data_IF_050669287076
#
_entry.id   IF_050669287076
#
_cell.length_a   1.000
_cell.length_b   1.000
_cell.length_c   1.000
_cell.angle_alpha   90.00
_cell.angle_beta   90.00
_cell.angle_gamma   90.00
#
_symmetry.space_group_name_H-M   'P 1'
#
loop_
_entity.id
_entity.type
_entity.pdbx_description
1 polymer ?
#
# COMPACT_ATOMS: atom_id res chain seq x y z
N UNK A 1 49.82 24.01 -27.50
CA UNK A 1 48.42 24.11 -26.52
C UNK A 1 47.06 23.59 -27.24
N UNK A 2 46.84 23.62 -28.36
CA UNK A 2 45.85 22.98 -28.75
C UNK A 2 45.52 21.44 -28.99
N UNK A 3 46.52 20.42 -28.55
CA UNK A 3 46.43 19.22 -28.85
C UNK A 3 45.88 18.49 -27.71
N UNK A 4 45.72 19.11 -26.58
CA UNK A 4 44.96 18.31 -25.40
C UNK A 4 43.55 18.48 -25.48
N UNK A 5 42.86 19.37 -25.69
CA UNK A 5 41.24 19.47 -25.79
C UNK A 5 40.52 18.47 -26.46
N UNK A 6 41.53 18.05 -27.92
CA UNK A 6 40.96 17.06 -28.72
C UNK A 6 40.98 15.80 -27.89
N UNK A 7 42.18 15.13 -27.36
CA UNK A 7 42.00 14.05 -26.47
C UNK A 7 41.21 14.14 -25.17
N UNK A 8 40.79 15.07 -25.02
CA UNK A 8 39.35 14.86 -23.76
C UNK A 8 37.86 14.80 -24.25
N UNK A 9 37.95 14.77 -25.64
CA UNK A 9 36.43 14.90 -26.38
C UNK A 9 36.35 13.78 -26.64
N UNK A 10 37.49 12.93 -26.96
CA UNK A 10 37.67 11.32 -27.31
C UNK A 10 36.92 10.31 -26.43
N UNK A 11 37.26 10.95 -25.39
CA UNK A 11 37.10 9.82 -24.30
C UNK A 11 35.60 9.79 -23.61
N UNK A 12 35.00 11.01 -24.05
CA UNK A 12 33.48 11.14 -23.31
C UNK A 12 32.22 10.56 -24.47
N UNK A 13 32.67 9.90 -25.50
CA UNK A 13 31.68 9.52 -26.21
C UNK A 13 31.34 7.58 -26.02
N UNK A 14 31.69 7.52 -25.02
CA UNK A 14 31.39 6.16 -23.95
C UNK A 14 30.30 5.71 -22.54
N UNK A 15 30.53 7.07 -22.12
CA UNK A 15 30.27 7.15 -20.61
C UNK A 15 29.18 7.79 -20.58
N UNK A 16 28.20 8.58 -21.70
CA UNK A 16 27.05 9.18 -20.93
C UNK A 16 26.34 8.38 -21.50
N UNK A 17 25.87 7.15 -22.22
CA UNK A 17 24.98 6.25 -22.48
C UNK A 17 24.83 5.10 -21.01
N UNK A 18 25.77 5.49 -20.39
CA UNK A 18 26.13 3.89 -19.39
C UNK A 18 25.54 4.84 -17.82
N UNK A 19 25.26 6.13 -17.89
CA UNK A 19 24.91 6.88 -17.22
C UNK A 19 23.51 7.26 -17.20
N UNK A 20 22.54 7.06 -18.39
CA UNK A 20 20.84 7.02 -18.25
C UNK A 20 20.17 6.70 -17.70
N UNK A 21 19.24 6.63 -16.92
CA UNK A 21 18.68 5.89 -16.41
C UNK A 21 17.11 5.71 -17.67
N UNK A 22 16.67 3.77 -17.92
CA UNK A 22 16.01 3.46 -18.69
C UNK A 22 14.43 4.32 -18.74
N UNK A 23 14.06 4.66 -17.08
CA UNK A 23 12.64 5.39 -16.92
C UNK A 23 12.79 7.21 -16.87
N UNK A 24 12.53 7.66 -17.75
CA UNK A 24 12.96 9.29 -17.37
C UNK A 24 12.58 10.00 -16.03
N UNK A 25 11.47 9.72 -15.84
CA UNK A 25 10.89 10.08 -14.71
C UNK A 25 11.89 9.56 -13.09
N UNK A 26 12.46 8.38 -12.86
CA UNK A 26 13.40 8.35 -12.36
C UNK A 26 14.83 8.77 -12.41
N UNK A 27 15.18 9.58 -13.47
CA UNK A 27 16.29 10.07 -14.12
C UNK A 27 16.55 11.40 -14.00
N UNK A 28 14.90 12.28 -13.70
CA UNK A 28 14.75 13.78 -13.23
C UNK A 28 14.49 13.73 -11.94
N UNK A 29 14.53 12.60 -11.16
CA UNK A 29 13.69 12.87 -10.15
C UNK A 29 14.90 11.60 -8.46
N UNK A 30 15.47 11.24 -8.86
CA UNK A 30 16.74 10.79 -8.44
C UNK A 30 18.16 10.57 -8.82
N UNK A 31 18.87 11.26 -7.72
CA UNK A 31 20.21 11.89 -7.27
C UNK A 31 21.36 10.74 -8.17
N UNK A 32 22.12 10.97 -8.89
CA UNK A 32 23.06 10.07 -9.19
C UNK A 32 24.57 9.44 -8.47
N UNK A 33 24.16 10.70 -7.23
CA UNK A 33 25.34 10.44 -6.32
C UNK A 33 24.85 9.95 -5.22
N UNK A 34 25.79 9.39 -4.31
CA UNK A 34 25.85 8.64 -2.92
C UNK A 34 27.05 9.19 -2.36
N UNK A 35 26.56 9.59 -1.29
CA UNK A 35 27.54 9.52 0.31
C UNK A 35 27.62 8.65 1.04
N UNK A 36 28.76 7.44 1.12
CA UNK A 36 28.11 6.45 2.01
C UNK A 36 29.04 6.84 3.41
N UNK A 37 29.17 7.97 3.54
CA UNK A 37 30.26 8.14 5.44
C UNK A 37 28.75 8.74 5.75
N UNK A 38 27.45 9.06 5.28
CA UNK A 38 26.58 10.11 6.19
C UNK A 38 26.01 8.08 7.45
N UNK A 39 26.17 9.31 8.59
CA UNK A 39 25.50 7.75 10.17
C UNK A 39 24.23 8.03 9.69
N UNK A 40 23.90 6.74 9.72
CA UNK A 40 22.16 6.61 9.67
C UNK A 40 21.91 5.24 10.69
N UNK A 41 22.66 5.32 11.86
CA UNK A 41 21.97 3.95 13.09
C UNK A 41 21.97 5.26 14.47
N UNK A 42 21.01 6.31 13.95
CA UNK A 42 21.56 7.35 15.07
C UNK A 42 20.53 7.26 16.29
N UNK A 43 20.49 7.61 17.32
CA UNK A 43 19.74 7.56 18.95
C UNK A 43 18.35 8.42 17.88
N UNK A 44 18.35 9.89 17.39
CA UNK A 44 17.41 10.02 16.50
C UNK A 44 16.24 8.97 15.88
N UNK A 45 16.94 8.53 14.78
CA UNK A 45 16.44 7.53 13.69
C UNK A 45 15.56 6.55 14.74
N UNK A 46 15.79 5.97 15.62
CA UNK A 46 15.27 5.20 16.74
C UNK A 46 14.29 5.95 17.17
N UNK A 47 14.75 6.46 17.87
CA UNK A 47 13.73 7.18 18.91
C UNK A 47 12.01 8.12 17.80
N UNK A 48 12.34 8.75 16.76
CA UNK A 48 11.56 9.04 16.20
C UNK A 48 11.12 8.08 15.03
N UNK A 49 11.93 7.69 14.41
CA UNK A 49 11.14 6.14 13.56
C UNK A 49 9.94 5.22 14.63
N UNK A 50 10.73 4.89 15.60
CA UNK A 50 9.90 3.70 16.52
C UNK A 50 8.51 4.99 17.07
N UNK A 51 8.62 6.03 17.51
CA UNK A 51 7.60 7.09 17.67
C UNK A 51 6.25 6.96 16.51
N UNK A 52 7.05 7.14 15.60
CA UNK A 52 6.23 7.45 14.41
C UNK A 52 5.09 6.21 13.60
N UNK A 53 6.40 5.05 13.79
CA UNK A 53 5.47 3.61 13.49
C UNK A 53 4.16 3.55 14.67
N UNK A 54 4.29 3.53 16.04
CA UNK A 54 3.43 3.58 16.72
C UNK A 54 1.89 4.20 17.16
N UNK A 55 2.36 5.62 16.52
CA UNK A 55 1.29 7.00 16.73
C UNK A 55 0.56 6.52 14.99
N UNK A 56 1.06 5.94 13.71
CA UNK A 56 0.79 5.73 13.06
C UNK A 56 0.03 4.51 12.69
N UNK A 57 0.61 3.17 13.37
CA UNK A 57 -0.47 2.24 13.43
C UNK A 57 -1.26 2.34 14.10
N UNK A 58 -1.74 3.03 15.80
CA UNK A 58 -2.61 3.54 16.37
C UNK A 58 -3.16 4.09 15.90
N UNK A 59 -2.95 4.90 14.92
CA UNK A 59 -4.23 6.34 13.91
C UNK A 59 -5.04 5.44 13.29
N UNK A 60 -4.27 4.87 12.28
CA UNK A 60 -4.64 4.03 10.69
C UNK A 60 -5.55 2.77 12.01
N UNK A 61 -5.65 2.42 12.39
CA UNK A 61 -5.86 1.13 13.14
C UNK A 61 -7.27 1.94 13.55
N UNK A 62 -7.59 2.69 14.21
CA UNK A 62 -8.43 3.59 14.83
C UNK A 62 -9.77 3.80 13.70
N UNK A 63 -8.59 4.90 12.65
CA UNK A 63 -9.93 5.25 11.64
C UNK A 63 -10.43 4.23 10.38
N UNK A 64 -9.57 3.00 10.86
CA UNK A 64 -10.42 1.96 9.43
C UNK A 64 -11.92 1.32 10.27
N UNK A 65 -11.75 1.17 11.30
CA UNK A 65 -13.03 0.97 11.91
C UNK A 65 -14.61 1.87 11.49
N UNK A 66 -14.21 3.05 10.84
CA UNK A 66 -14.61 4.45 10.63
C UNK A 66 -16.26 3.96 8.76
N UNK A 67 -16.92 4.60 8.98
CA UNK A 67 -17.93 4.27 8.04
C UNK A 67 -16.86 4.90 6.48
N UNK A 68 -16.55 6.16 6.68
CA UNK A 68 -15.38 6.65 6.30
C UNK A 68 -13.92 6.02 6.80
N UNK A 69 -13.29 5.55 6.26
CA UNK A 69 -11.75 5.37 6.66
C UNK A 69 -10.62 6.41 6.21
N UNK A 70 -10.22 7.13 6.83
CA UNK A 70 -9.01 7.64 7.06
C UNK A 70 -8.03 7.24 7.14
N UNK A 71 -6.98 7.08 6.04
CA UNK A 71 -5.58 6.82 6.23
C UNK A 71 -4.28 8.05 6.25
N UNK A 72 -3.72 7.96 7.24
CA UNK A 72 -2.54 8.79 7.52
C UNK A 72 -1.37 7.97 6.59
N UNK A 73 -0.95 8.73 5.82
CA UNK A 73 0.59 8.22 4.92
C UNK A 73 1.82 8.48 5.63
N UNK A 74 3.02 7.62 5.48
CA UNK A 74 4.33 7.54 5.80
C UNK A 74 4.47 9.53 5.35
N UNK A 75 4.19 9.86 4.45
CA UNK A 75 4.43 11.23 4.06
C UNK A 75 4.13 12.29 5.08
N UNK A 76 3.30 11.86 5.51
CA UNK A 76 2.96 12.66 6.96
C UNK A 76 3.67 12.78 8.03
N UNK A 77 4.42 11.62 8.35
CA UNK A 77 5.84 11.38 8.96
C UNK A 77 6.79 12.11 8.71
N UNK A 78 7.21 11.84 7.26
CA UNK A 78 8.27 12.69 6.61
C UNK A 78 8.45 13.87 6.76
N UNK A 79 7.09 14.50 6.80
CA UNK A 79 6.92 16.32 7.29
C UNK A 79 7.28 16.49 8.20
N UNK A 80 6.18 16.11 9.37
CA UNK A 80 6.49 16.28 10.72
C UNK A 80 8.27 15.96 11.17
N UNK A 81 9.00 14.93 10.76
CA UNK A 81 9.72 14.41 11.52
C UNK A 81 11.02 15.58 11.09
N UNK A 82 11.14 16.63 9.85
CA UNK A 82 11.99 17.42 9.99
C UNK A 82 12.64 18.23 10.85
N UNK A 83 11.44 18.99 11.25
CA UNK A 83 11.59 19.85 12.10
C UNK A 83 11.93 19.27 13.77
N UNK A 84 11.52 18.34 13.78
CA UNK A 84 11.86 17.45 15.09
C UNK A 84 13.45 17.02 15.46
N UNK A 85 13.86 16.48 13.65
CA UNK A 85 15.17 15.94 13.67
C UNK A 85 16.45 17.15 13.47
N UNK A 86 15.88 18.16 13.00
CA UNK A 86 16.67 19.47 13.04
C UNK A 86 16.89 19.84 14.56
N UNK A 87 15.72 19.96 15.41
CA UNK A 87 15.79 20.09 16.80
C UNK A 87 16.11 19.42 17.61
N UNK A 88 16.40 17.89 17.28
CA UNK A 88 17.35 17.34 18.31
C UNK A 88 18.32 17.04 17.92
N UNK A 89 18.72 17.93 16.89
CA UNK A 89 20.49 18.13 15.88
C UNK A 89 20.91 18.86 17.11
N UNK A 90 19.90 19.89 17.36
CA UNK A 90 20.47 20.83 18.03
C UNK A 90 20.53 20.73 19.66
N UNK A 91 19.52 20.19 20.32
CA UNK A 91 20.04 19.51 22.02
C UNK A 91 20.23 18.28 22.25
N UNK A 92 20.69 17.37 21.33
CA UNK A 92 21.47 16.31 21.82
C UNK A 92 22.81 16.80 21.89
N UNK A 93 23.56 16.12 23.04
CA UNK A 93 24.43 16.07 23.39
C UNK A 93 25.62 15.38 22.75
N UNK A 94 26.50 16.01 21.96
CA UNK A 94 27.94 15.23 20.82
C UNK A 94 28.46 14.51 21.99
N UNK A 95 28.50 14.41 23.03
CA UNK A 95 29.38 13.30 23.66
C UNK A 95 29.38 11.81 23.40
N UNK A 96 30.93 11.56 23.75
CA UNK A 96 30.75 10.26 23.28
C UNK A 96 30.54 9.31 24.75
N UNK A 97 29.60 8.83 24.32
CA UNK A 97 29.37 7.34 25.94
C UNK A 97 30.34 6.49 25.54
N UNK A 98 30.59 6.15 27.13
CA UNK A 98 31.20 4.68 26.91
C UNK A 98 32.58 4.77 26.20
N UNK A 99 33.01 6.00 25.86
CA UNK A 99 34.39 5.98 25.26
C UNK A 99 35.89 4.94 25.81
N UNK A 100 36.12 4.40 24.35
CA UNK A 100 37.25 3.22 25.15
C UNK A 100 36.65 2.01 25.17
N UNK A 101 35.51 2.02 25.14
CA UNK A 101 34.35 0.53 24.90
C UNK A 101 34.39 -0.10 23.66
N UNK A 102 34.24 -1.01 23.18
CA UNK A 102 33.34 -1.67 22.09
C UNK A 102 32.15 -0.97 21.84
N UNK A 103 31.43 -0.04 23.07
CA UNK A 103 29.82 0.05 23.12
C UNK A 103 30.25 1.48 22.78
N UNK A 104 31.18 2.29 22.61
CA UNK A 104 31.17 3.77 22.80
C UNK A 104 30.42 4.32 21.41
N UNK A 105 29.65 5.08 21.78
CA UNK A 105 28.20 5.84 20.91
C UNK A 105 28.23 7.26 21.50
N UNK A 106 27.58 7.54 20.33
CA UNK A 106 27.22 9.48 20.73
C UNK A 106 25.72 9.89 20.30
N UNK A 107 24.69 10.32 21.04
CA UNK A 107 23.56 10.62 20.59
C UNK A 107 23.51 11.54 19.83
N UNK A 108 24.56 12.22 19.28
CA UNK A 108 24.49 13.51 18.14
C UNK A 108 25.78 12.74 17.06
N UNK A 109 25.94 12.28 16.25
CA UNK A 109 26.95 12.12 15.38
C UNK A 109 27.30 13.00 14.38
N UNK A 110 26.32 13.74 14.39
CA UNK A 110 26.05 14.96 13.38
C UNK A 110 24.55 15.63 13.07
N UNK A 111 24.88 16.51 12.12
CA UNK A 111 23.42 17.34 11.65
C UNK A 111 22.84 16.24 11.21
N UNK A 112 21.69 16.67 11.23
CA UNK A 112 20.30 15.77 10.74
C UNK A 112 20.22 15.45 9.19
N UNK A 113 20.53 14.16 8.61
CA UNK A 113 20.72 13.78 7.29
C UNK A 113 19.39 13.23 6.40
N UNK A 114 19.78 13.08 5.33
CA UNK A 114 18.69 12.34 4.04
C UNK A 114 18.69 11.00 4.68
N UNK A 115 19.75 10.52 4.89
CA UNK A 115 19.52 8.83 5.01
C UNK A 115 19.10 8.60 6.32
N UNK A 116 19.24 9.15 7.70
CA UNK A 116 18.85 9.17 8.81
C UNK A 116 16.85 9.67 8.65
N UNK A 117 16.82 10.42 7.82
CA UNK A 117 15.26 11.00 7.31
C UNK A 117 14.83 9.83 6.75
N UNK A 118 15.32 9.08 5.66
CA UNK A 118 14.31 7.97 4.88
C UNK A 118 14.49 6.60 5.76
N UNK A 119 15.37 6.36 6.75
CA UNK A 119 15.13 4.99 7.88
C UNK A 119 13.83 5.61 8.46
N UNK A 120 13.73 6.93 9.33
CA UNK A 120 12.83 7.16 10.07
C UNK A 120 11.18 6.89 9.52
N UNK A 121 11.43 7.54 7.94
CA UNK A 121 10.06 7.15 7.00
C UNK A 121 9.93 6.12 6.92
N UNK A 122 10.73 4.52 6.61
CA UNK A 122 10.76 3.28 6.24
C UNK A 122 10.02 2.77 7.83
N UNK A 123 10.10 2.84 8.79
CA UNK A 123 9.74 2.68 10.06
C UNK A 123 8.33 3.43 10.14
N UNK A 124 7.94 4.67 9.87
CA UNK A 124 6.85 5.05 9.88
C UNK A 124 5.90 4.64 8.83
N UNK A 125 6.65 4.16 7.37
CA UNK A 125 5.60 3.32 6.34
C UNK A 125 5.61 2.07 6.94
N UNK A 126 6.09 0.95 7.54
CA UNK A 126 5.87 -0.19 8.36
C UNK A 126 4.25 0.27 9.19
N UNK A 127 4.53 1.28 10.09
CA UNK A 127 3.11 1.72 11.19
C UNK A 127 1.96 2.42 10.14
N UNK A 128 2.06 2.89 8.83
CA UNK A 128 1.09 3.20 8.51
C UNK A 128 0.09 2.05 7.69
N UNK A 129 0.91 0.99 7.54
CA UNK A 129 0.22 0.11 6.96
C UNK A 129 -1.13 -0.55 8.04
N UNK A 130 -1.82 -1.11 7.66
CA UNK A 130 -2.84 -2.13 8.81
C UNK A 130 -2.76 -3.20 8.47
N UNK A 131 -2.64 -4.19 9.42
CA UNK A 131 -2.33 -5.48 9.26
C UNK A 131 -3.95 -6.63 9.06
N UNK A 132 -3.75 -7.17 7.74
CA UNK A 132 -4.90 -7.62 7.12
C UNK A 132 -5.50 -8.70 8.31
N UNK A 133 -4.98 -9.68 9.16
CA UNK A 133 -4.79 -10.49 9.95
C UNK A 133 -5.85 -9.76 11.17
N UNK A 134 -6.01 -8.56 11.28
CA UNK A 134 -6.96 -8.02 11.75
C UNK A 134 -8.93 -8.14 11.82
N UNK A 135 -8.77 -8.46 10.36
CA UNK A 135 -9.69 -8.81 9.98
C UNK A 135 -10.30 -10.10 10.33
N UNK A 136 -9.76 -10.81 10.58
CA UNK A 136 -10.06 -12.45 10.97
C UNK A 136 -10.78 -12.02 12.85
N UNK A 137 -9.70 -11.48 13.21
CA UNK A 137 -9.40 -10.93 14.45
C UNK A 137 -11.27 -10.30 14.61
N UNK A 138 -11.38 -9.39 13.96
CA UNK A 138 -12.77 -8.26 14.22
C UNK A 138 -14.01 -9.23 13.38
N UNK A 139 -14.21 -9.88 12.30
CA UNK A 139 -15.20 -11.24 12.09
C UNK A 139 -15.60 -11.85 13.60
N UNK A 140 -14.49 -12.57 13.78
CA UNK A 140 -14.79 -13.58 15.05
C UNK A 140 -15.31 -12.89 16.16
N UNK A 141 -14.86 -11.78 16.27
CA UNK A 141 -15.32 -10.85 17.69
C UNK A 141 -16.53 -9.84 17.19
N UNK A 142 -16.75 -9.46 16.63
CA UNK A 142 -18.14 -8.26 16.16
C UNK A 142 -18.85 -9.68 15.49
N UNK A 143 -18.90 -10.37 14.44
CA UNK A 143 -19.82 -11.26 14.08
C UNK A 143 -20.29 -12.40 14.67
N UNK A 144 -19.11 -13.17 14.61
CA UNK A 144 -19.28 -14.54 15.74
C UNK A 144 -19.40 -14.46 16.97
N UNK A 145 -19.13 -12.98 17.28
CA UNK A 145 -19.55 -13.18 19.43
C UNK A 145 -18.68 -13.72 20.06
N UNK A 146 -17.38 -14.28 19.61
CA UNK A 146 -16.45 -15.17 19.89
C UNK A 146 -15.54 -14.31 20.65
N UNK A 147 -14.29 -14.57 21.38
CA UNK A 147 -13.01 -14.36 22.36
C UNK A 147 -12.17 -15.14 21.43
N UNK A 148 -11.59 -14.47 20.27
CA UNK A 148 -9.91 -14.89 20.25
C UNK A 148 -9.11 -14.56 21.32
N UNK A 149 -8.56 -15.58 22.53
CA UNK A 149 -7.22 -14.73 23.33
C UNK A 149 -6.07 -14.24 22.63
N UNK A 150 -5.51 -13.91 23.26
CA UNK A 150 -4.59 -13.16 22.87
C UNK A 150 -3.33 -13.75 21.93
N UNK A 151 -2.86 -14.29 22.65
CA UNK A 151 -1.61 -15.57 22.02
C UNK A 151 -2.39 -16.15 20.48
N UNK A 152 -3.00 -16.63 20.17
CA UNK A 152 -3.51 -16.91 18.72
C UNK A 152 -3.76 -15.38 17.94
N UNK A 153 -4.10 -14.58 18.61
CA UNK A 153 -4.41 -13.24 17.27
C UNK A 153 -2.90 -12.53 17.35
N UNK A 154 -2.03 -12.51 18.50
CA UNK A 154 -0.32 -12.15 18.24
C UNK A 154 0.17 -13.26 16.95
N UNK A 155 -0.08 -14.56 17.86
CA UNK A 155 0.87 -15.52 16.69
C UNK A 155 0.30 -15.27 14.57
N UNK A 156 -0.34 -14.93 14.56
CA UNK A 156 -1.28 -14.89 13.63
C UNK A 156 -0.87 -13.75 12.92
N UNK A 157 -1.33 -12.35 13.44
CA UNK A 157 -0.90 -10.95 13.35
C UNK A 157 0.35 -10.74 12.69
N UNK A 158 1.31 -11.57 13.79
CA UNK A 158 3.00 -11.10 13.46
C UNK A 158 3.51 -11.94 12.34
N UNK A 159 3.16 -13.48 12.28
CA UNK A 159 3.69 -14.13 11.23
C UNK A 159 3.13 -13.97 9.91
N UNK A 160 1.56 -13.28 9.55
CA UNK A 160 1.18 -12.91 8.26
C UNK A 160 1.78 -11.97 8.17
N UNK A 161 2.62 -10.77 8.95
CA UNK A 161 3.71 -9.66 8.09
C UNK A 161 4.84 -10.19 8.18
N UNK A 162 5.44 -11.25 8.94
CA UNK A 162 6.99 -11.76 8.72
C UNK A 162 6.94 -12.43 7.44
N UNK A 163 5.79 -13.05 7.24
CA UNK A 163 5.60 -13.97 5.72
C UNK A 163 6.32 -12.60 4.69
N UNK A 164 5.89 -11.25 5.16
CA UNK A 164 5.83 -10.70 3.76
C UNK A 164 7.25 -10.17 3.59
N UNK A 165 7.98 -10.36 4.65
CA UNK A 165 9.76 -9.66 4.91
C UNK A 165 10.42 -10.93 4.15
N UNK A 166 9.95 -12.16 4.05
CA UNK A 166 10.69 -13.16 3.58
C UNK A 166 10.63 -13.45 1.57
N UNK A 167 8.84 -12.89 1.82
CA UNK A 167 8.63 -12.97 0.16
C UNK A 167 10.07 -12.09 -0.47
N UNK A 168 9.74 -10.68 -0.30
CA UNK A 168 10.30 -9.69 -0.47
C UNK A 168 11.49 -9.38 -0.63
N UNK A 169 12.84 -10.44 0.02
CA UNK A 169 13.62 -10.83 0.46
C UNK A 169 13.88 -11.58 -1.09
N UNK A 170 13.20 -12.95 -1.49
CA UNK A 170 13.37 -13.56 -2.49
C UNK A 170 13.50 -13.16 -3.34
N UNK A 171 12.32 -11.77 -3.94
CA UNK A 171 11.89 -11.29 -5.34
C UNK A 171 13.22 -10.51 -5.18
N UNK A 172 13.39 -9.45 -4.20
CA UNK A 172 14.48 -8.47 -4.27
C UNK A 172 14.95 -8.45 -5.71
N UNK A 173 15.61 -9.18 -6.01
CA UNK A 173 16.69 -9.55 -7.82
C UNK A 173 15.65 -9.04 -8.83
N UNK A 174 14.38 -9.35 -8.65
CA UNK A 174 13.52 -9.00 -9.95
C UNK A 174 12.63 -7.67 -9.54
N UNK A 175 12.27 -7.64 -8.52
CA UNK A 175 11.70 -6.40 -8.25
C UNK A 175 12.24 -4.67 -7.44
N UNK A 176 13.35 -5.08 -7.22
CA UNK A 176 14.31 -4.07 -6.65
C UNK A 176 15.23 -3.70 -8.05
N UNK A 177 16.10 -4.69 -8.26
CA UNK A 177 17.39 -4.64 -9.04
C UNK A 177 16.93 -4.39 -10.18
N UNK A 178 15.95 -4.49 -10.48
CA UNK A 178 15.35 -4.32 -12.01
C UNK A 178 14.87 -2.91 -12.49
N UNK A 179 15.83 -2.01 -13.63
CA UNK A 179 15.72 -0.79 -14.07
C UNK A 179 14.61 -0.70 -14.46
N UNK A 180 13.68 -1.64 -14.83
CA UNK A 180 12.18 -0.88 -15.24
C UNK A 180 11.29 -1.30 -14.25
N UNK A 181 11.94 -1.45 -12.94
CA UNK A 181 10.95 -1.69 -11.84
C UNK A 181 11.10 -0.19 -11.05
N UNK A 182 9.81 1.02 -11.48
CA UNK A 182 10.62 1.92 -10.93
C UNK A 182 9.85 2.38 -9.86
N UNK A 183 8.42 1.91 -8.95
CA UNK A 183 7.44 2.29 -8.11
C UNK A 183 6.99 3.80 -8.15
N UNK A 184 6.25 3.91 -8.71
CA UNK A 184 5.57 5.90 -8.49
C UNK A 184 5.57 6.53 -7.56
N UNK A 185 5.17 5.63 -6.46
CA UNK A 185 4.97 6.49 -4.84
C UNK A 185 6.19 6.08 -4.20
N UNK A 186 7.27 5.71 -4.76
CA UNK A 186 8.56 5.70 -4.13
C UNK A 186 8.98 7.22 -4.61
N UNK A 187 8.92 7.35 -5.97
CA UNK A 187 9.42 8.54 -6.73
C UNK A 187 8.73 9.73 -5.86
N UNK A 188 7.79 9.78 -5.32
CA UNK A 188 7.13 11.22 -4.72
C UNK A 188 7.72 11.51 -3.16
N UNK A 189 8.03 10.10 -2.62
CA UNK A 189 8.80 10.36 -1.67
C UNK A 189 10.22 10.73 -1.89
N UNK A 190 10.79 10.19 -2.85
CA UNK A 190 12.21 10.60 -2.85
C UNK A 190 12.16 12.38 -3.51
N UNK A 191 11.25 13.24 -4.39
CA UNK A 191 11.48 13.71 -4.63
C UNK A 191 10.88 15.03 -3.32
N UNK A 192 10.41 14.35 -2.70
CA UNK A 192 9.42 15.10 -1.43
C UNK A 192 11.31 15.26 -0.06
N UNK A 193 11.98 13.78 -0.29
CA UNK A 193 12.82 14.27 0.36
C UNK A 193 13.97 14.96 0.02
N UNK A 194 14.50 14.94 -1.28
CA UNK A 194 15.37 16.24 -2.20
C UNK A 194 14.71 17.45 -1.44
N UNK A 195 13.20 17.68 -2.22
CA UNK A 195 12.76 19.44 -1.67
C UNK A 195 13.22 19.98 0.23
N UNK A 196 13.02 18.90 1.28
CA UNK A 196 13.44 18.97 2.28
C UNK A 196 14.44 19.34 2.88
N UNK A 197 15.85 18.59 2.21
CA UNK A 197 17.26 18.73 2.33
C UNK A 197 17.90 19.34 1.32
N UNK A 198 17.62 19.14 0.29
CA UNK A 198 18.37 19.87 -0.62
C UNK A 198 18.38 21.66 -0.64
N UNK A 199 19.27 22.21 -0.44
CA UNK A 199 19.32 24.23 -0.44
C UNK A 199 19.68 24.26 -1.99
N UNK A 200 18.30 24.56 -2.13
CA UNK A 200 18.81 25.13 -3.57
C UNK A 200 19.11 26.83 -3.40
N UNK A 201 19.47 27.01 -4.71
CA UNK A 201 19.64 28.48 -4.91
C UNK A 201 18.36 29.11 -4.99
N UNK A 202 18.18 30.28 -3.80
CA UNK A 202 16.84 30.97 -3.69
C UNK A 202 16.64 31.42 -4.91
N UNK A 203 15.15 31.55 -5.47
CA UNK A 203 14.98 32.06 -6.94
C UNK A 203 14.76 33.43 -6.92
N UNK A 204 15.11 34.34 -7.33
CA UNK A 204 15.47 35.83 -7.18
C UNK A 204 13.65 36.44 -7.76
N UNK A 205 12.79 35.48 -8.22
CA UNK A 205 11.58 35.95 -7.98
C UNK A 205 10.74 34.78 -8.05
N UNK A 206 9.54 34.27 -7.00
CA UNK A 206 8.61 33.77 -6.49
C UNK A 206 8.89 32.95 -5.38
N UNK A 207 7.62 32.15 -5.09
CA UNK A 207 7.51 31.86 -4.07
C UNK A 207 9.06 30.63 -3.56
N UNK A 208 9.45 30.06 -2.70
CA UNK A 208 9.75 29.21 -1.97
C UNK A 208 9.56 27.95 -2.13
N UNK A 209 9.62 26.20 -2.24
CA UNK A 209 8.98 25.46 -2.31
C UNK A 209 8.31 24.96 -0.55
N UNK A 210 9.21 25.50 0.01
CA UNK A 210 8.82 25.21 1.21
C UNK A 210 7.53 26.21 1.54
N UNK A 211 7.83 27.56 0.85
CA UNK A 211 6.55 28.68 1.26
C UNK A 211 5.49 28.16 0.90
N UNK A 212 5.32 27.82 -0.31
CA UNK A 212 4.50 27.62 -1.15
C UNK A 212 3.92 25.74 -0.35
N UNK A 213 4.56 25.22 0.11
CA UNK A 213 3.92 24.05 0.57
C UNK A 213 3.12 24.22 2.09
N UNK A 214 3.75 25.38 2.89
CA UNK A 214 3.15 25.84 3.75
C UNK A 214 1.85 26.72 3.40
N UNK A 215 2.20 27.45 2.78
CA UNK A 215 0.41 27.84 2.31
C UNK A 215 -0.37 27.28 1.65
N UNK A 216 -0.27 26.11 0.86
CA UNK A 216 -0.77 24.97 0.58
C UNK A 216 -1.88 24.10 1.40
N UNK A 217 -0.85 23.53 2.84
CA UNK A 217 -0.91 22.99 4.08
C UNK A 217 -1.39 23.89 4.87
N UNK A 218 -1.50 25.21 4.99
CA UNK A 218 -3.01 25.96 6.08
C UNK A 218 -4.00 26.29 5.50
N UNK A 219 -4.18 26.56 3.89
CA UNK A 219 -5.36 26.84 2.75
C UNK A 219 -6.07 24.99 2.70
N UNK A 220 -5.42 24.18 2.84
CA UNK A 220 -6.07 22.64 2.97
C UNK A 220 -6.48 22.83 4.34
N UNK A 221 -5.45 22.35 5.16
CA UNK A 221 -6.12 22.28 6.48
C UNK A 221 -7.71 22.88 7.32
N UNK A 222 -6.99 24.39 6.62
CA UNK A 222 -8.34 25.41 6.64
C UNK A 222 -10.11 24.74 6.24
N UNK A 223 -9.91 24.58 4.36
CA UNK A 223 -10.28 23.90 3.61
C UNK A 223 -11.28 22.71 4.29
N UNK A 224 -10.44 21.56 5.02
CA UNK A 224 -11.38 20.20 5.15
C UNK A 224 -12.11 20.69 6.37
N UNK A 225 -12.06 21.15 6.92
CA UNK A 225 -12.80 22.15 8.59
C UNK A 225 -14.47 21.84 7.62
N UNK A 226 -14.47 22.48 6.37
CA UNK A 226 -15.64 22.37 6.07
C UNK A 226 -16.50 21.25 5.37
N UNK A 227 -15.88 20.42 4.71
CA UNK A 227 -16.63 19.05 4.72
C UNK A 227 -16.33 18.18 5.66
N UNK A 228 -15.54 18.25 6.32
CA UNK A 228 -15.30 17.48 7.99
C UNK A 228 -16.45 18.12 8.77
N UNK A 229 -16.70 18.86 8.88
CA UNK A 229 -17.43 19.45 10.00
C UNK A 229 -18.87 20.46 9.68
N UNK A 230 -18.78 21.43 9.01
CA UNK A 230 -19.74 22.56 8.88
C UNK A 230 -20.96 22.09 7.69
N UNK A 231 -19.84 21.54 6.49
CA UNK A 231 -21.15 21.59 5.10
C UNK A 231 -20.15 19.97 5.00
N UNK A 232 -20.99 19.09 5.08
CA UNK A 232 -20.84 17.59 5.06
C UNK A 232 -21.25 16.94 3.98
N UNK A 233 -22.50 17.60 3.42
CA UNK A 233 -22.93 17.67 2.11
C UNK A 233 -22.03 17.78 0.90
N UNK A 234 -20.73 17.98 1.27
CA UNK A 234 -19.74 18.42 0.13
C UNK A 234 -18.83 17.32 -0.09
N UNK A 235 -18.88 15.93 0.92
CA UNK A 235 -18.38 14.96 0.63
C UNK A 235 -19.31 13.84 -0.26
N UNK A 236 -20.55 13.98 -0.42
CA UNK A 236 -20.82 13.49 -1.64
C UNK A 236 -22.27 14.20 -2.12
N UNK A 237 -21.92 15.33 -2.79
CA UNK A 237 -22.77 15.84 -3.58
C UNK A 237 -23.33 14.96 -4.70
N UNK A 238 -24.68 14.61 -4.28
CA UNK A 238 -25.46 13.86 -5.65
C UNK A 238 -26.81 14.66 -6.51
N UNK A 239 -26.27 14.97 -7.72
CA UNK A 239 -27.19 16.32 -8.40
C UNK A 239 -28.30 15.00 -8.92
N UNK A 240 -28.25 14.07 -9.06
CA UNK A 240 -29.36 13.09 -9.28
C UNK A 240 -30.69 13.30 -8.53
N UNK A 241 -29.95 13.04 -7.12
CA UNK A 241 -30.54 13.10 -5.68
C UNK A 241 -31.67 14.05 -5.60
N UNK A 242 -30.77 15.22 -5.89
CA UNK A 242 -31.48 16.46 -5.84
C UNK A 242 -32.63 16.90 -6.28
N UNK A 243 -32.36 16.77 -8.17
CA UNK A 243 -33.63 16.84 -9.01
C UNK A 243 -34.56 15.90 -8.78
N UNK A 244 -34.92 14.44 -8.30
CA UNK A 244 -35.52 13.65 -8.14
C UNK A 244 -35.83 12.77 -7.07
N UNK A 245 -36.04 14.07 -5.98
CA UNK A 245 -35.98 13.66 -4.47
C UNK A 245 -36.92 12.44 -4.13
N UNK A 246 -38.26 12.24 -4.91
CA UNK A 246 -38.80 11.26 -4.84
C UNK A 246 -39.27 9.80 -5.05
N UNK A 247 -38.40 10.16 -6.29
CA UNK A 247 -38.00 8.52 -6.96
C UNK A 247 -37.29 8.03 -6.56
N UNK A 248 -37.93 6.35 -6.65
CA UNK A 248 -36.83 5.21 -5.92
C UNK A 248 -35.75 5.42 -7.14
N UNK A 249 -36.02 5.40 -8.52
CA UNK A 249 -34.84 5.04 -9.40
C UNK A 249 -33.40 6.03 -9.64
N UNK A 250 -34.35 7.06 -9.38
CA UNK A 250 -33.35 8.63 -9.14
C UNK A 250 -32.46 8.55 -8.23
N UNK A 251 -32.96 8.14 -6.82
CA UNK A 251 -31.92 7.73 -5.94
C UNK A 251 -31.24 6.29 -6.29
N UNK A 252 -31.32 5.20 -6.37
CA UNK A 252 -30.91 4.56 -6.96
C UNK A 252 -29.98 4.66 -7.97
N UNK A 253 -29.72 5.43 -8.78
CA UNK A 253 -28.95 5.97 -9.43
C UNK A 253 -28.23 6.50 -9.28
N UNK A 254 -28.58 7.93 -8.44
CA UNK A 254 -28.07 9.07 -7.99
C UNK A 254 -26.90 9.35 -6.87
N UNK A 255 -27.34 8.48 -5.71
CA UNK A 255 -26.92 8.29 -4.70
C UNK A 255 -25.27 8.13 -4.89
N UNK A 256 -24.46 8.47 -3.77
CA UNK A 256 -22.55 8.29 -4.41
C UNK A 256 -22.65 7.64 -2.84
N UNK A 257 -23.50 7.48 -1.53
CA UNK A 257 -23.51 6.77 -0.87
C UNK A 257 -24.03 5.16 -0.47
N UNK A 258 -25.36 5.03 -1.52
CA UNK A 258 -26.44 4.23 -0.96
C UNK A 258 -26.62 3.39 -2.86
N UNK A 259 -26.20 4.08 -3.84
CA UNK A 259 -26.75 3.73 -4.69
C UNK A 259 -25.44 4.05 -6.15
N UNK A 260 -25.63 4.11 -7.28
CA UNK A 260 -24.86 3.75 -8.42
C UNK A 260 -23.34 4.98 -8.44
N UNK A 261 -24.61 6.11 -7.66
CA UNK A 261 -22.95 7.28 -7.50
C UNK A 261 -23.39 8.69 -8.98
N UNK A 262 -24.40 7.77 -9.91
CA UNK A 262 -24.39 8.91 -11.02
C UNK A 262 -24.49 10.31 -10.99
N UNK A 263 -23.43 11.02 -11.36
CA UNK A 263 -23.39 12.04 -10.88
C UNK A 263 -23.58 12.86 -9.49
N UNK A 264 -22.92 11.90 -8.54
CA UNK A 264 -22.49 12.41 -7.22
C UNK A 264 -21.10 12.91 -7.44
N UNK A 265 -20.85 13.82 -6.65
CA UNK A 265 -19.48 14.48 -6.80
C UNK A 265 -18.82 14.95 -5.18
N UNK A 266 -17.93 14.19 -4.92
CA UNK A 266 -17.16 14.79 -4.01
C UNK A 266 -16.39 16.39 -4.05
N UNK A 267 -16.07 17.14 -3.27
CA UNK A 267 -15.83 18.19 -3.14
C UNK A 267 -13.96 18.11 -2.29
N UNK A 268 -14.45 17.13 -1.03
CA UNK A 268 -12.96 16.78 -0.41
C UNK A 268 -11.95 15.79 -0.96
N UNK A 269 -10.44 16.22 -1.33
CA UNK A 269 -9.60 15.13 -1.67
C UNK A 269 -9.73 13.94 -1.01
N UNK A 270 -10.34 13.67 0.45
CA UNK A 270 -9.95 12.46 0.82
C UNK A 270 -11.37 11.63 0.45
N UNK A 271 -12.26 11.89 -0.30
CA UNK A 271 -13.26 10.99 -0.65
C UNK A 271 -12.72 10.84 -1.73
N UNK A 272 -12.32 11.58 -2.66
CA UNK A 272 -11.81 11.62 -4.25
C UNK A 272 -10.37 10.19 -4.25
N UNK A 273 -9.56 10.29 -3.05
CA UNK A 273 -8.56 9.94 -3.16
C UNK A 273 -8.54 8.45 -2.13
N UNK A 274 -10.04 8.17 -1.24
CA UNK A 274 -10.10 7.34 -0.66
C UNK A 274 -10.18 5.85 -1.15
N UNK A 275 -10.47 5.79 -2.11
CA UNK A 275 -10.32 4.34 -2.53
C UNK A 275 -9.08 3.78 -3.62
N UNK A 276 -8.80 4.50 -4.61
CA UNK A 276 -7.90 4.49 -5.54
C UNK A 276 -6.13 5.11 -4.87
N UNK A 277 -6.22 5.36 -3.57
CA UNK A 277 -4.65 5.94 -3.25
C UNK A 277 -4.58 7.53 -3.92
N UNK A 278 -3.32 8.12 -4.16
CA UNK A 278 -3.17 9.01 -4.89
C UNK A 278 -3.03 9.01 -6.35
N UNK A 279 -4.19 9.60 -7.14
CA UNK A 279 -4.10 9.54 -8.81
C UNK A 279 -2.59 10.52 -9.22
N UNK A 280 -2.30 11.40 -8.72
CA UNK A 280 -1.45 12.15 -8.88
C UNK A 280 0.03 11.14 -8.74
N UNK A 281 0.09 10.03 -7.93
CA UNK A 281 1.70 9.37 -7.87
C UNK A 281 1.06 8.36 -8.95
N UNK A 282 0.05 7.81 -9.64
CA UNK A 282 -0.15 6.43 -10.88
C UNK A 282 0.07 7.29 -12.06
N UNK A 283 0.23 6.64 -13.19
CA UNK A 283 0.56 7.05 -14.17
C UNK A 283 -0.55 6.50 -14.76
N UNK A 284 -1.26 7.90 -15.87
CA UNK A 284 -2.19 8.65 -16.69
C UNK A 284 -3.03 7.19 -17.07
N UNK A 285 -2.27 6.15 -17.96
CA UNK A 285 -3.24 4.87 -18.73
C UNK A 285 -3.61 4.23 -17.51
N UNK A 286 -2.63 4.04 -16.52
CA UNK A 286 -3.08 2.96 -15.22
C UNK A 286 -4.36 3.49 -14.43
N UNK A 287 -4.63 4.89 -14.50
CA UNK A 287 -5.82 5.92 -13.86
C UNK A 287 -6.89 5.13 -14.56
N UNK A 288 -6.78 5.89 -16.00
CA UNK A 288 -7.62 5.75 -17.35
C UNK A 288 -8.49 4.50 -17.81
N UNK A 289 -7.35 3.37 -17.00
CA UNK A 289 -7.80 1.92 -16.65
C UNK A 289 -8.91 1.34 -16.36
N UNK A 290 -8.62 2.66 -15.17
CA UNK A 290 -9.56 1.72 -13.70
C UNK A 290 -10.76 2.43 -13.91
N UNK A 291 -10.45 3.55 -14.74
CA UNK A 291 -12.03 4.84 -14.60
C UNK A 291 -13.02 3.64 -15.61
N UNK A 292 -11.94 3.38 -17.07
CA UNK A 292 -13.22 2.35 -17.54
C UNK A 292 -13.93 1.32 -16.80
N UNK A 293 -12.88 0.22 -16.02
CA UNK A 293 -13.29 -0.59 -15.68
C UNK A 293 -14.30 -0.56 -14.41
N UNK A 294 -14.06 0.73 -13.61
CA UNK A 294 -15.64 1.53 -12.67
C UNK A 294 -16.63 1.48 -13.61
N UNK A 295 -16.48 2.17 -14.95
CA UNK A 295 -17.76 2.17 -15.92
C UNK A 295 -18.55 1.30 -16.53
N UNK A 296 -17.65 0.07 -16.56
CA UNK A 296 -18.18 -0.88 -17.04
C UNK A 296 -18.72 -1.70 -16.50
N UNK A 297 -18.23 -2.05 -14.79
CA UNK A 297 -18.72 -2.75 -13.65
C UNK A 297 -20.25 -2.17 -13.27
N UNK A 298 -20.03 -0.36 -12.84
CA UNK A 298 -20.92 0.02 -11.69
C UNK A 298 -21.73 0.45 -13.11
N UNK A 299 -21.55 0.83 -14.15
CA UNK A 299 -22.92 1.28 -14.78
C UNK A 299 -23.25 0.48 -15.90
N UNK A 300 -22.40 -0.33 -16.47
CA UNK A 300 -22.60 -1.45 -17.47
C UNK A 300 -23.28 -3.13 -17.08
N UNK A 301 -22.85 -3.20 -16.14
CA UNK A 301 -22.78 -4.75 -15.73
C UNK A 301 -23.81 -5.02 -14.79
N UNK A 302 -24.09 -4.25 -13.68
CA UNK A 302 -24.59 -4.15 -12.31
C UNK A 302 -26.11 -3.58 -13.19
N UNK A 303 -26.59 -2.80 -13.57
CA UNK A 303 -27.42 -2.21 -13.96
C UNK A 303 -28.06 -3.62 -14.80
N UNK A 304 -27.28 -4.15 -16.00
CA UNK A 304 -27.71 -5.09 -16.82
C UNK A 304 -28.30 -6.25 -16.35
N UNK A 305 -27.36 -6.55 -14.82
CA UNK A 305 -27.72 -7.87 -14.12
C UNK A 305 -29.52 -7.65 -13.10
N UNK A 306 -29.09 -6.23 -12.59
CA UNK A 306 -30.15 -5.71 -11.82
C UNK A 306 -31.43 -6.18 -12.19
N UNK A 307 -31.52 -5.08 -13.39
CA UNK A 307 -33.02 -4.64 -14.45
C UNK A 307 -32.88 -6.24 -14.99
N UNK A 308 -32.38 -6.95 -15.30
CA UNK A 308 -33.01 -7.99 -15.80
C UNK A 308 -33.44 -9.59 -14.82
N UNK A 309 -32.91 -8.89 -13.97
CA UNK A 309 -33.65 -9.85 -12.77
C UNK A 309 -32.77 -11.36 -12.46
N UNK A 310 -31.76 -10.91 -12.78
CA UNK A 310 -30.87 -12.42 -12.98
C UNK A 310 -30.35 -12.69 -11.47
N UNK A 311 -30.61 -14.09 -11.18
CA UNK A 311 -30.47 -14.18 -9.90
C UNK A 311 -30.89 -13.76 -8.64
N UNK A 312 -32.42 -13.56 -9.56
CA UNK A 312 -33.62 -12.51 -8.41
C UNK A 312 -32.64 -11.40 -7.91
N UNK A 313 -32.08 -11.00 -8.57
CA UNK A 313 -31.75 -9.43 -7.80
C UNK A 313 -32.29 -8.53 -7.40
N UNK A 314 -33.56 -8.36 -8.03
CA UNK A 314 -34.50 -7.08 -7.40
C UNK A 314 -34.88 -7.22 -6.10
N UNK A 315 -34.74 -8.24 -5.47
CA UNK A 315 -35.02 -9.35 -3.97
C UNK A 315 -34.64 -8.60 -3.26
N UNK A 316 -32.56 -8.21 -3.65
CA UNK A 316 -32.15 -7.34 -2.60
C UNK A 316 -31.68 -5.54 -3.08
N UNK A 317 -31.20 -4.96 -2.38
CA UNK A 317 -30.93 -3.72 -2.43
C UNK A 317 -29.36 -3.40 -3.65
N UNK A 318 -29.62 -2.98 -4.77
CA UNK A 318 -28.96 -2.73 -5.58
C UNK A 318 -27.27 -2.88 -5.37
N UNK A 319 -26.86 -1.71 -3.90
CA UNK A 319 -26.15 -1.76 -3.38
C UNK A 319 -26.00 -1.86 -2.26
N UNK A 320 -25.17 -2.79 -1.83
CA UNK A 320 -25.21 -3.63 -0.28
C UNK A 320 -23.72 -4.58 -0.08
N UNK A 321 -23.09 -4.50 1.10
CA UNK A 321 -22.33 -5.13 1.92
C UNK A 321 -23.05 -6.38 2.37
N UNK A 322 -24.18 -6.32 2.75
CA UNK A 322 -25.16 -7.06 3.61
C UNK A 322 -25.12 -8.50 3.15
N UNK A 323 -25.66 -9.42 3.99
CA UNK A 323 -25.81 -10.86 3.54
C UNK A 323 -27.36 -10.79 3.82
N UNK A 324 -27.81 -11.90 2.92
CA UNK A 324 -29.24 -11.44 2.77
C UNK A 324 -30.01 -13.11 2.73
N UNK A 325 -30.95 -13.51 3.14
CA UNK A 325 -31.70 -15.18 2.62
C UNK A 325 -32.76 -15.22 1.22
N UNK A 326 -33.25 -15.73 0.89
CA UNK A 326 -33.64 -16.03 -0.35
C UNK A 326 -34.66 -15.02 -0.33
N UNK A 327 -35.75 -14.84 0.75
CA UNK A 327 -36.79 -13.67 0.50
C UNK A 327 -36.79 -12.11 0.88
N UNK A 328 -34.87 -11.64 0.83
CA UNK A 328 -34.46 -10.22 1.37
C UNK A 328 -34.17 -10.15 2.14
N UNK A 329 -34.46 -10.61 3.51
CA UNK A 329 -33.97 -10.23 5.07
C UNK A 329 -32.62 -10.31 5.10
N UNK A 330 -32.32 -9.87 6.27
CA UNK A 330 -31.01 -10.40 7.36
C UNK A 330 -30.64 -11.78 6.88
N UNK A 331 -29.72 -11.95 6.86
CA UNK A 331 -29.11 -13.57 7.16
C UNK A 331 -28.68 -13.18 8.33
N UNK A 332 -29.27 -13.81 9.45
CA UNK A 332 -28.39 -14.07 10.98
C UNK A 332 -27.11 -15.42 10.97
N UNK A 333 -26.44 -14.52 10.88
CA UNK A 333 -25.42 -15.35 10.35
C UNK A 333 -24.79 -16.11 11.87
N UNK A 334 -25.69 -15.72 13.30
CA UNK A 334 -24.57 -16.66 14.59
C UNK A 334 -26.26 -17.95 14.65
N UNK A 335 -27.19 -17.50 13.89
CA UNK A 335 -28.09 -19.08 13.91
C UNK A 335 -27.56 -20.14 13.22
N UNK A 336 -26.29 -19.74 12.26
CA UNK A 336 -25.75 -21.32 11.32
C UNK A 336 -24.51 -21.85 12.12
N UNK A 337 -24.32 -20.90 13.27
CA UNK A 337 -23.07 -21.60 13.97
C UNK A 337 -23.37 -22.10 14.82
N UNK A 338 -22.49 -23.67 15.59
CA UNK A 338 -22.79 -24.06 16.62
C UNK A 338 -22.10 -23.61 18.18
N UNK A 339 -22.22 -24.39 18.77
CA UNK A 339 -21.44 -23.34 20.05
C UNK A 339 -19.89 -24.19 19.86
N UNK A 340 -19.61 -24.80 19.15
CA UNK A 340 -18.07 -25.48 18.94
C UNK A 340 -17.19 -24.77 17.83
N UNK A 341 -17.76 -23.90 17.22
CA UNK A 341 -17.58 -22.93 15.93
C UNK A 341 -17.48 -23.23 14.71
N UNK A 342 -18.62 -24.40 14.20
CA UNK A 342 -18.65 -25.16 13.15
C UNK A 342 -20.35 -24.75 13.04
N UNK A 343 -20.47 -24.99 11.46
CA UNK A 343 -21.41 -24.85 10.39
C UNK A 343 -22.54 -26.00 10.90
N UNK A 344 -23.90 -25.48 12.06
CA UNK A 344 -25.30 -26.52 12.05
C UNK A 344 -25.61 -26.65 10.43
N UNK A 345 -25.25 -27.81 9.97
CA UNK A 345 -25.96 -27.96 8.32
C UNK A 345 -27.14 -28.16 8.50
N UNK A 346 -27.65 -28.49 9.57
CA UNK A 346 -29.40 -28.62 10.18
C UNK A 346 -30.28 -27.08 9.93
N UNK A 347 -29.74 -26.52 10.52
CA UNK A 347 -30.50 -25.22 10.48
C UNK A 347 -30.04 -24.45 8.99
N UNK A 348 -28.90 -24.49 8.53
CA UNK A 348 -28.00 -23.89 7.83
C UNK A 348 -29.00 -24.56 6.41
N UNK A 349 -29.70 -25.67 5.93
CA UNK A 349 -30.58 -26.41 5.46
C UNK A 349 -31.90 -25.85 4.80
N UNK A 350 -32.34 -25.62 6.54
CA UNK A 350 -33.23 -25.05 6.73
C UNK A 350 -33.86 -23.42 6.36
N UNK A 351 -32.79 -22.42 6.69
CA UNK A 351 -32.44 -21.04 5.95
C UNK A 351 -32.27 -20.76 4.84
N UNK A 352 -31.53 -21.68 4.11
CA UNK A 352 -30.71 -22.10 2.97
C UNK A 352 -29.71 -21.31 2.75
N UNK A 353 -29.23 -20.33 1.52
CA UNK A 353 -27.97 -20.14 0.79
C UNK A 353 -27.89 -19.05 1.12
N UNK A 354 -26.95 -18.32 1.84
CA UNK A 354 -26.70 -16.59 1.82
C UNK A 354 -26.41 -16.07 0.14
N UNK A 355 -27.41 -15.53 0.28
CA UNK A 355 -27.66 -14.32 -1.16
C UNK A 355 -26.50 -12.69 -0.65
N UNK A 356 -26.29 -13.17 -2.22
CA UNK A 356 -25.33 -10.93 -1.87
C UNK A 356 -26.21 -10.27 -3.06
N UNK A 357 -25.54 -8.80 -2.68
CA UNK A 357 -25.95 -8.06 -3.68
C UNK A 357 -26.06 -8.42 -4.65
N UNK A 358 -26.53 -7.82 -5.78
CA UNK A 358 -25.64 -7.95 -7.56
C UNK A 358 -24.27 -7.21 -7.78
N UNK A 359 -24.59 -5.94 -7.18
CA UNK A 359 -22.78 -5.22 -7.26
C UNK A 359 -21.67 -6.34 -6.41
N UNK A 360 -22.09 -6.43 -5.04
CA UNK A 360 -21.23 -7.40 -4.17
C UNK A 360 -20.72 -8.71 -4.90
N UNK A 361 -21.82 -9.64 -5.43
CA UNK A 361 -21.51 -10.59 -6.41
C UNK A 361 -20.33 -10.24 -7.62
N UNK A 362 -21.26 -9.82 -8.41
CA UNK A 362 -20.35 -8.87 -9.44
C UNK A 362 -18.60 -8.55 -8.59
N UNK A 363 -18.57 -8.02 -8.29
CA UNK A 363 -17.23 -7.66 -7.72
C UNK A 363 -16.46 -8.77 -7.22
N UNK A 364 -16.94 -9.23 -6.53
CA UNK A 364 -16.37 -10.90 -6.25
C UNK A 364 -16.22 -11.85 -7.34
N UNK A 365 -16.96 -11.76 -8.40
CA UNK A 365 -16.51 -12.61 -9.88
C UNK A 365 -15.19 -11.76 -10.38
N UNK A 366 -15.45 -10.66 -10.33
CA UNK A 366 -14.44 -9.81 -11.02
C UNK A 366 -13.27 -10.16 -10.21
N UNK A 367 -12.69 -9.79 -9.54
CA UNK A 367 -12.07 -10.09 -7.76
C UNK A 367 -11.38 -11.75 -8.45
N UNK A 368 -12.09 -12.63 -8.73
CA UNK A 368 -11.24 -13.89 -9.21
C UNK A 368 -11.01 -13.65 -10.42
N UNK A 369 -12.05 -13.23 -11.30
CA UNK A 369 -11.55 -12.99 -12.91
C UNK A 369 -10.01 -12.04 -13.12
N UNK A 370 -9.29 -11.23 -12.35
CA UNK A 370 -7.86 -10.64 -12.61
C UNK A 370 -7.24 -11.28 -11.80
N UNK A 371 -7.36 -12.11 -10.84
CA UNK A 371 -5.85 -12.95 -10.24
C UNK A 371 -5.57 -14.03 -11.48
N UNK A 372 -6.72 -14.19 -12.79
CA UNK A 372 -6.25 -15.11 -14.00
C UNK A 372 -5.69 -14.12 -14.70
N UNK A 373 -6.40 -13.04 -15.20
CA UNK A 373 -6.00 -11.54 -16.03
C UNK A 373 -4.34 -11.40 -16.03
N UNK A 374 -4.14 -11.41 -14.44
CA UNK A 374 -2.81 -10.73 -14.22
C UNK A 374 -1.46 -11.99 -14.72
N UNK A 375 -1.66 -13.33 -14.32
CA UNK A 375 -1.38 -13.84 -14.77
C UNK A 375 -0.74 -14.11 -16.12
N UNK A 376 -2.10 -13.93 -17.28
CA UNK A 376 -1.76 -13.65 -18.25
C UNK A 376 -1.55 -12.49 -18.63
N UNK A 377 -1.70 -11.27 -18.35
CA UNK A 377 -1.01 -10.11 -18.83
C UNK A 377 0.61 -10.08 -18.70
N UNK A 378 1.17 -10.65 -17.46
CA UNK A 378 2.30 -10.77 -16.84
C UNK A 378 3.14 -11.75 -18.27
N UNK A 379 2.50 -12.62 -18.41
CA UNK A 379 2.94 -13.92 -19.18
C UNK A 379 3.19 -12.86 -21.02
N UNK A 380 1.79 -12.25 -21.22
CA UNK A 380 2.10 -11.70 -22.58
C UNK A 380 2.66 -10.30 -22.91
N UNK A 381 2.87 -9.79 -22.06
CA UNK A 381 3.63 -7.98 -21.71
C UNK A 381 4.69 -8.32 -21.16
N UNK A 382 5.15 -9.06 -20.40
CA UNK A 382 6.75 -9.02 -19.77
C UNK A 382 7.05 -10.61 -19.67
N UNK A 383 6.80 -11.56 -19.88
CA UNK A 383 7.04 -13.05 -20.13
C UNK A 383 8.22 -12.89 -21.16
N UNK A 384 8.84 -11.91 -21.98
CA UNK A 384 9.87 -12.20 -22.77
C UNK A 384 10.83 -11.45 -21.84
N UNK A 385 10.31 -10.79 -21.33
CA UNK A 385 11.48 -10.14 -20.26
C UNK A 385 11.73 -10.81 -19.05
N UNK A 386 10.99 -11.65 -18.33
CA UNK A 386 11.33 -12.00 -17.07
C UNK A 386 11.87 -13.37 -17.76
N UNK A 387 11.55 -13.94 -18.81
CA UNK A 387 12.65 -15.01 -19.26
C UNK A 387 14.07 -14.49 -19.71
N UNK A 388 14.01 -12.76 -20.16
CA UNK A 388 15.40 -13.09 -20.49
C UNK A 388 16.14 -12.48 -19.12
N UNK A 389 15.31 -11.92 -18.35
CA UNK A 389 15.99 -11.25 -16.90
C UNK A 389 16.19 -12.73 -16.44
N UNK A 390 15.67 -13.85 -16.67
CA UNK A 390 16.00 -15.45 -15.94
C UNK A 390 17.22 -15.67 -16.26
N UNK A 391 17.30 -15.79 -17.86
CA UNK A 391 18.60 -16.27 -18.42
C UNK A 391 20.21 -15.61 -18.25
N UNK A 392 19.35 -13.97 -17.98
CA UNK A 392 20.46 -12.95 -17.67
C UNK A 392 21.05 -13.17 -16.14
N UNK A 393 20.33 -13.30 -15.53
CA UNK A 393 20.42 -13.70 -13.66
C UNK A 393 21.57 -14.95 -13.49
N UNK A 394 21.97 -15.98 -14.74
CA UNK A 394 22.59 -16.55 -14.52
C UNK A 394 24.20 -16.13 -15.71
N UNK A 395 24.01 -14.84 -16.24
CA UNK A 395 25.12 -14.30 -17.18
C UNK A 395 25.53 -12.79 -16.34
N UNK A 396 26.45 -12.37 -17.05
CA UNK A 396 26.75 -10.82 -16.88
C UNK A 396 25.71 -9.47 -17.14
N UNK A 397 25.61 -8.81 -16.32
CA UNK A 397 24.53 -7.46 -16.36
C UNK A 397 24.90 -6.43 -16.64
N UNK A 398 24.13 -5.39 -17.63
CA UNK A 398 23.93 -4.15 -17.76
C UNK A 398 23.57 -3.78 -16.27
N UNK A 399 23.97 -2.89 -15.65
CA UNK A 399 23.52 -2.40 -14.23
C UNK A 399 23.02 -0.97 -14.52
N UNK A 400 21.99 -1.33 -13.99
CA UNK A 400 21.57 0.60 -13.89
C UNK A 400 23.17 1.84 -12.77
N UNK A 401 22.52 2.76 -12.88
CA UNK A 401 23.82 3.45 -12.19
C UNK A 401 23.37 3.07 -10.75
N UNK A 402 22.06 3.42 -10.19
CA UNK A 402 21.60 3.25 -8.98
C UNK A 402 22.06 2.21 -8.22
N UNK A 403 21.80 0.26 -9.10
CA UNK A 403 22.33 -1.00 -8.26
C UNK A 403 23.57 -0.27 -8.21
N UNK A 404 24.73 0.40 -9.48
CA UNK A 404 25.92 0.27 -9.14
C UNK A 404 26.51 1.14 -8.38
N UNK A 405 25.72 2.31 -7.83
CA UNK A 405 25.51 2.79 -6.54
C UNK A 405 25.83 2.31 -5.11
N UNK A 406 24.73 1.16 -5.26
CA UNK A 406 24.06 0.23 -3.76
C UNK A 406 25.28 -0.95 -4.06
N UNK A 407 25.72 -1.39 -4.67
CA UNK A 407 27.11 -2.17 -4.66
C UNK A 407 27.92 -1.72 -3.36
N UNK A 408 27.68 -0.60 -3.37
CA UNK A 408 29.07 -0.26 -2.10
C UNK A 408 28.40 -0.28 -0.73
N UNK A 409 27.70 -0.68 -0.45
CA UNK A 409 27.02 -0.97 0.45
C UNK A 409 26.73 -3.26 0.61
N UNK A 410 27.30 -3.37 1.77
CA UNK A 410 26.97 -4.37 2.22
C UNK A 410 25.68 -5.34 1.96
N UNK A 411 25.55 -6.07 0.81
CA UNK A 411 24.30 -6.35 0.53
C UNK A 411 23.77 -7.49 1.92
N UNK A 412 22.33 -7.50 1.96
CA UNK A 412 22.14 -8.77 3.26
C UNK A 412 22.33 -10.26 2.57
N UNK A 413 22.60 -11.31 3.49
CA UNK A 413 22.49 -12.16 2.71
C UNK A 413 20.94 -13.12 2.40
N UNK A 414 21.02 -13.77 1.58
CA UNK A 414 19.15 -14.20 1.17
C UNK A 414 19.39 -15.25 2.16
N UNK A 415 20.09 -15.95 2.16
CA UNK A 415 19.90 -17.36 3.76
C UNK A 415 18.96 -16.62 4.85
N UNK A 416 19.24 -15.01 5.28
CA UNK A 416 18.49 -14.29 6.42
C UNK A 416 16.90 -14.18 6.17
N UNK A 417 16.65 -13.71 4.49
CA UNK A 417 15.55 -14.28 4.12
C UNK A 417 14.86 -15.65 3.84
N UNK A 418 15.20 -16.63 3.84
CA UNK A 418 15.02 -17.85 3.86
C UNK A 418 14.79 -18.29 5.22
N UNK A 419 16.09 -18.40 5.83
CA UNK A 419 15.35 -18.24 7.40
C UNK A 419 14.49 -17.40 7.90
N UNK A 420 14.11 -16.60 8.06
CA UNK A 420 12.47 -16.15 8.47
C UNK A 420 11.41 -16.34 7.96
N UNK A 421 11.42 -16.95 6.41
CA UNK A 421 10.75 -17.26 6.05
C UNK A 421 10.20 -19.25 6.57
N UNK A 422 11.35 -20.06 7.06
CA UNK A 422 11.16 -21.16 7.35
C UNK A 422 10.67 -21.05 8.86
N UNK A 423 11.40 -20.09 9.39
CA UNK A 423 11.00 -19.72 11.22
C UNK A 423 9.61 -19.41 10.88
N UNK A 424 8.91 -18.82 10.42
CA UNK A 424 7.72 -18.07 10.07
C UNK A 424 6.71 -19.01 9.77
N UNK A 425 6.92 -19.72 8.86
CA UNK A 425 6.01 -20.95 8.06
C UNK A 425 5.77 -22.41 9.20
N UNK A 426 7.11 -22.52 9.98
CA UNK A 426 7.09 -23.39 11.04
C UNK A 426 5.80 -22.84 12.19
N UNK A 427 5.55 -21.43 12.87
CA UNK A 427 5.55 -21.08 13.57
C UNK A 427 4.00 -20.71 13.12
N UNK A 428 3.47 -20.53 11.79
CA UNK A 428 2.32 -20.55 11.54
C UNK A 428 1.27 -22.06 11.95
N UNK A 429 2.18 -22.82 11.19
CA UNK A 429 2.01 -24.41 11.25
C UNK A 429 1.62 -24.64 12.85
N UNK A 430 2.32 -24.59 13.55
CA UNK A 430 1.81 -24.65 15.25
C UNK A 430 1.10 -24.03 15.38
N UNK A 431 0.80 -22.76 15.30
CA UNK A 431 -0.54 -21.82 15.79
C UNK A 431 -1.62 -22.60 15.13
N UNK A 432 -2.12 -23.15 13.57
CA UNK A 432 -2.64 -23.40 13.29
C UNK A 432 -3.43 -24.78 13.80
N UNK A 433 -2.37 -25.52 13.80
CA UNK A 433 -2.45 -27.57 14.68
C UNK A 433 -3.48 -26.96 15.95
N UNK A 434 -1.94 -26.14 16.90
CA UNK A 434 -2.75 -26.35 18.42
C UNK A 434 -3.71 -25.48 18.48
N UNK A 435 -4.03 -24.37 17.74
CA UNK A 435 -5.26 -23.33 18.13
C UNK A 435 -6.18 -24.08 17.02
N UNK A 436 -6.73 -25.15 16.49
CA UNK A 436 -6.96 -25.57 15.43
C UNK A 436 -8.64 -25.18 15.82
N UNK A 437 -9.09 -25.03 17.19
CA UNK A 437 -10.63 -25.32 17.57
C UNK A 437 -10.70 -23.47 17.25
N UNK A 438 -10.36 -22.95 17.25
CA UNK A 438 -9.90 -21.42 17.22
C UNK A 438 -9.66 -20.48 15.85
N UNK A 439 -8.64 -21.39 15.28
CA UNK A 439 -8.36 -20.96 13.92
C UNK A 439 -9.16 -21.85 12.89
N UNK A 440 -9.20 -22.83 12.70
CA UNK A 440 -9.85 -24.15 11.66
C UNK A 440 -9.41 -23.76 10.36
N UNK A 441 -7.77 -23.51 10.39
CA UNK A 441 -7.29 -23.58 9.05
C UNK A 441 -6.58 -25.24 9.40
N UNK A 442 -6.65 -26.21 8.51
CA UNK A 442 -5.94 -27.31 8.70
C UNK A 442 -4.37 -26.72 8.07
N UNK A 443 -3.05 -27.89 8.69
CA UNK A 443 -1.99 -27.85 8.05
C UNK A 443 -1.49 -27.33 6.92
N UNK A 444 -2.66 -28.02 6.14
CA UNK A 444 -2.10 -27.78 4.24
C UNK A 444 -2.73 -26.48 4.02
N UNK A 445 -3.77 -25.75 4.77
CA UNK A 445 -4.30 -24.92 3.77
C UNK A 445 -3.02 -23.72 3.96
N UNK A 446 -2.56 -23.87 5.27
CA UNK A 446 -1.29 -22.81 5.08
C UNK A 446 -0.31 -23.12 4.10
N UNK A 447 0.24 -24.44 3.68
CA UNK A 447 0.93 -24.62 2.85
C UNK A 447 0.60 -24.36 1.45
N UNK A 448 -0.95 -24.19 1.19
CA UNK A 448 -1.66 -23.97 -0.15
C UNK A 448 -1.34 -22.10 -0.65
N UNK A 449 -1.91 -21.85 1.27
CA UNK A 449 -1.48 -20.12 0.88
C UNK A 449 -0.18 -19.59 1.08
N UNK A 450 0.84 -20.40 1.00
CA UNK A 450 2.01 -20.00 1.01
C UNK A 450 2.63 -19.99 -0.28
N UNK A 451 2.36 -21.33 -0.75
CA UNK A 451 2.54 -21.46 -2.81
C UNK A 451 1.62 -20.45 -3.07
N UNK A 452 0.10 -20.17 -3.17
CA UNK A 452 -0.31 -19.03 -3.76
C UNK A 452 -0.13 -17.89 -3.56
N UNK A 453 0.83 -17.19 -2.81
CA UNK A 453 1.50 -16.05 -2.07
C UNK A 453 2.41 -16.43 -2.96
N UNK A 454 3.83 -17.05 -2.82
CA UNK A 454 5.13 -16.96 -3.73
C UNK A 454 4.55 -17.06 -5.15
N UNK A 455 3.11 -17.63 -5.54
CA UNK A 455 2.87 -17.72 -7.19
C UNK A 455 2.74 -16.47 -7.77
N UNK A 456 1.92 -15.82 -6.95
CA UNK A 456 1.43 -14.34 -7.19
C UNK A 456 2.22 -13.27 -7.29
N UNK A 457 3.15 -12.95 -5.75
CA UNK A 457 3.70 -12.16 -5.31
C UNK A 457 4.85 -11.41 -6.70
N UNK A 458 4.96 -12.59 -7.43
CA UNK A 458 6.00 -11.58 -8.63
C UNK A 458 4.83 -10.79 -9.54
N UNK A 459 3.66 -11.64 -10.16
CA UNK A 459 3.01 -10.84 -11.72
C UNK A 459 2.93 -9.45 -10.76
N UNK A 460 2.21 -10.04 -9.45
CA UNK A 460 1.47 -7.67 -8.89
C UNK A 460 2.14 -7.86 -8.53
N UNK A 461 3.66 -7.77 -7.89
CA UNK A 461 4.74 -7.27 -7.98
C UNK A 461 5.28 -6.12 -9.17
N UNK A 462 5.32 -6.91 -10.11
CA UNK A 462 5.37 -6.18 -11.28
C UNK A 462 4.32 -5.25 -11.85
N UNK A 463 3.29 -5.33 -11.36
CA UNK A 463 2.12 -4.50 -12.31
C UNK A 463 1.85 -3.08 -10.87
N UNK A 464 2.32 -3.57 -9.86
CA UNK A 464 2.47 -2.56 -9.05
C UNK A 464 3.59 -1.68 -9.18
N UNK A 465 4.67 -2.45 -9.25
CA UNK A 465 6.24 -1.42 -9.41
C UNK A 465 5.92 -0.45 -10.96
N UNK A 466 4.88 -0.98 -11.82
CA UNK A 466 5.09 -0.18 -13.36
C UNK A 466 3.67 0.88 -13.10
N UNK A 467 2.79 0.73 -12.71
CA UNK A 467 1.50 1.28 -12.38
C UNK A 467 1.08 1.71 -10.74
N UNK A 468 1.65 1.44 -9.80
CA UNK A 468 1.79 1.70 -9.16
C UNK A 468 -0.48 1.36 -7.78
N UNK A 469 -0.52 0.52 -9.06
CA UNK A 469 -1.94 -0.33 -8.44
C UNK A 469 -1.68 -1.66 -8.34
N UNK A 470 -2.46 -1.96 -6.82
CA UNK A 470 -2.10 -3.44 -6.48
C UNK A 470 -3.27 -3.39 -6.90
N UNK A 471 -3.74 -4.83 -7.56
CA UNK A 471 -4.86 -5.62 -7.65
C UNK A 471 -5.17 -7.28 -6.96
N UNK A 472 -6.87 -7.11 -6.62
CA UNK A 472 -6.74 -8.49 -5.87
C UNK A 472 -6.97 -8.03 -4.27
N UNK A 473 -7.37 -6.51 -4.08
CA UNK A 473 -8.29 -6.30 -2.72
C UNK A 473 -9.16 -5.76 -2.85
#
# INVERSE_FOLDING_TARGET
MADSETAFAVAAGGGDEEQKCVVPQVEVTVPKTDDPTLPVMTFRMWVLGLASCVILSFANQFFWYRTQPMSISAISAQIAVVPLGHLLAKTLPTRVLFAGTRWAFTMNPGPFNVKEHVLITIFANAGAGTVYATHILSAVKLYYKRQMTFVPAMLVMITTQVLGFGWAGLFRRYLVEAEEMWWPSILVQVSLFRALHETGKRPKSGLTRTQFFLIVLATSFSYYIFPGYLFTMLTSFSWVCWMFPNSVLGQQLGSGLKGLGIGSFGFDWSTISSYLGSPLASPWFATANVAVGFVLVMYVMTPLTYWSDTYKAKTFPIYSSNLYRSNGSRYDILSIVDSRFQLDRGVYSQLGRVNLSTFFAMTYGIGFATLSATVVHVLLFNGRDLVRQSRRAFGDRKMDVHTRLMKRYKQVPVWWFVAILVVNIAVILFACEYYNATLQLKWWGVLLACAVAIFFTLPIGIINATTNQVRGH
#
